data_IF_337926139773
#
_entry.id   IF_337926139773
#
_cell.length_a   1.000
_cell.length_b   1.000
_cell.length_c   1.000
_cell.angle_alpha   90.00
_cell.angle_beta   90.00
_cell.angle_gamma   90.00
#
_symmetry.space_group_name_H-M   'P 1'
#
loop_
_entity.id
_entity.type
_entity.pdbx_description
1 polymer ?
#
# COMPACT_ATOMS: atom_id res chain seq x y z
N UNK A 1 -36.20 -11.22 -5.90
CA UNK A 1 -35.01 -10.51 -5.71
C UNK A 1 -34.03 -10.69 -5.05
N UNK A 2 -33.07 -12.04 -4.74
CA UNK A 2 -32.19 -12.59 -4.34
C UNK A 2 -31.05 -12.73 -5.26
N UNK A 3 -31.43 -12.83 -6.54
CA UNK A 3 -30.41 -13.21 -7.57
C UNK A 3 -29.43 -11.74 -7.74
N UNK A 4 -30.20 -10.27 -7.75
CA UNK A 4 -29.02 -9.69 -8.01
C UNK A 4 -28.84 -8.92 -6.80
N UNK A 5 -28.91 -9.45 -6.17
CA UNK A 5 -27.77 -9.22 -4.49
C UNK A 5 -26.37 -10.25 -4.69
N UNK A 6 -26.45 -11.34 -5.06
CA UNK A 6 -25.57 -12.04 -5.63
C UNK A 6 -24.47 -11.45 -6.46
N UNK A 7 -24.96 -10.52 -7.60
CA UNK A 7 -23.88 -10.34 -8.17
C UNK A 7 -23.33 -8.77 -7.71
N UNK A 8 -23.60 -8.24 -6.57
CA UNK A 8 -23.38 -6.79 -6.42
C UNK A 8 -22.33 -6.63 -5.61
N UNK A 9 -21.94 -7.68 -4.56
CA UNK A 9 -21.00 -7.99 -3.52
C UNK A 9 -20.02 -9.00 -4.19
N UNK A 10 -20.00 -9.66 -5.76
CA UNK A 10 -18.98 -10.43 -6.28
C UNK A 10 -17.94 -9.38 -6.85
N UNK A 11 -18.16 -8.34 -7.05
CA UNK A 11 -17.49 -7.68 -7.85
C UNK A 11 -16.14 -7.12 -6.98
N UNK A 12 -16.43 -6.66 -5.81
CA UNK A 12 -15.33 -5.82 -4.83
C UNK A 12 -14.38 -7.29 -4.07
N UNK A 13 -15.17 -8.35 -3.88
CA UNK A 13 -14.73 -9.87 -3.50
C UNK A 13 -14.08 -10.24 -4.54
N UNK A 14 -13.80 -10.42 -5.88
CA UNK A 14 -12.86 -10.56 -6.73
C UNK A 14 -11.79 -9.61 -6.93
N UNK A 15 -11.95 -8.27 -7.12
CA UNK A 15 -10.70 -7.43 -7.44
C UNK A 15 -10.34 -7.89 -5.65
N UNK A 16 -10.73 -7.49 -4.82
CA UNK A 16 -9.54 -8.01 -3.28
C UNK A 16 -8.84 -9.18 -3.41
N UNK A 17 -9.27 -10.14 -3.93
CA UNK A 17 -8.68 -11.64 -3.85
C UNK A 17 -7.49 -11.97 -5.35
N UNK A 18 -7.82 -10.88 -6.01
CA UNK A 18 -7.18 -10.54 -7.31
C UNK A 18 -5.49 -10.01 -7.02
N UNK A 19 -5.38 -9.15 -5.84
CA UNK A 19 -4.68 -8.40 -5.65
C UNK A 19 -3.69 -9.51 -4.63
N UNK A 20 -2.48 -9.54 -5.18
CA UNK A 20 -0.95 -9.62 -3.91
C UNK A 20 -1.02 -8.85 -3.21
N UNK A 21 -1.84 -8.96 -1.32
CA UNK A 21 -1.45 -8.06 -0.16
C UNK A 21 0.05 -8.28 0.04
N UNK A 22 0.99 -9.09 -0.17
CA UNK A 22 2.44 -9.31 -0.07
C UNK A 22 3.18 -7.62 -1.21
N UNK A 23 2.49 -7.74 -2.33
CA UNK A 23 2.88 -6.45 -3.36
C UNK A 23 2.93 -5.19 -2.63
N UNK A 24 1.90 -4.97 -1.91
CA UNK A 24 1.05 -3.39 -1.27
C UNK A 24 2.31 -3.12 -0.29
N UNK A 25 3.54 -4.24 0.53
CA UNK A 25 4.47 -4.14 1.12
C UNK A 25 5.46 -3.11 0.57
N UNK A 26 5.95 -3.14 -1.29
CA UNK A 26 7.36 -2.32 -1.72
C UNK A 26 6.70 -1.09 -1.90
N UNK A 27 5.84 -0.70 -2.02
CA UNK A 27 5.42 1.08 -1.85
C UNK A 27 5.57 1.65 -0.95
N UNK A 28 5.20 0.75 0.36
CA UNK A 28 5.24 0.98 1.56
C UNK A 28 6.63 1.43 2.41
N UNK A 29 7.19 -0.08 1.92
CA UNK A 29 8.52 0.00 1.85
C UNK A 29 9.67 0.94 1.30
N UNK A 30 9.23 1.23 0.45
CA UNK A 30 9.58 2.40 -0.32
C UNK A 30 9.79 3.36 -0.17
N UNK A 31 8.18 4.00 0.91
CA UNK A 31 8.20 5.36 0.97
C UNK A 31 8.66 5.45 2.53
N UNK A 32 9.05 4.41 3.43
CA UNK A 32 9.93 4.12 4.47
C UNK A 32 11.37 4.71 4.20
N UNK A 33 11.98 3.81 3.40
CA UNK A 33 13.41 4.37 2.76
C UNK A 33 13.59 5.70 2.47
N UNK A 34 13.08 6.17 1.43
CA UNK A 34 12.60 7.71 1.44
C UNK A 34 13.01 8.96 2.33
N UNK A 35 11.75 8.41 3.38
CA UNK A 35 11.84 8.73 4.64
C UNK A 35 13.23 9.28 5.74
N UNK A 36 13.26 7.83 5.98
CA UNK A 36 14.90 7.55 6.54
C UNK A 36 15.93 8.01 5.84
N UNK A 37 16.00 8.41 4.74
CA UNK A 37 16.79 8.69 3.58
C UNK A 37 16.91 10.35 4.03
N UNK A 38 15.76 11.26 3.85
CA UNK A 38 15.76 12.38 4.33
C UNK A 38 16.06 12.72 5.52
N UNK A 39 15.90 12.37 6.52
CA UNK A 39 16.05 12.71 8.02
C UNK A 39 17.77 12.30 8.22
N UNK A 40 18.36 10.89 7.81
CA UNK A 40 19.66 11.12 7.73
C UNK A 40 20.12 12.23 7.14
N UNK A 41 20.12 12.81 6.09
CA UNK A 41 20.27 13.72 5.33
C UNK A 41 20.73 14.74 5.89
N UNK A 42 19.29 15.16 6.47
CA UNK A 42 19.17 16.24 7.58
C UNK A 42 20.22 16.80 8.54
N UNK A 43 19.89 15.27 9.43
CA UNK A 43 20.79 15.13 10.44
C UNK A 43 22.20 15.54 10.46
N UNK A 44 22.49 14.54 9.33
CA UNK A 44 24.16 15.39 8.89
C UNK A 44 24.37 16.56 8.86
N UNK A 45 23.47 17.37 8.02
CA UNK A 45 23.52 18.62 7.44
C UNK A 45 23.24 19.75 8.98
N UNK A 46 22.52 19.19 9.81
CA UNK A 46 21.91 20.02 11.13
C UNK A 46 23.79 19.94 12.33
N UNK A 47 24.18 18.72 12.19
CA UNK A 47 25.62 18.70 12.90
C UNK A 47 26.85 19.20 12.61
N UNK A 48 26.87 19.89 11.27
CA UNK A 48 28.04 20.56 10.50
C UNK A 48 27.90 21.85 10.40
#
# INVERSE_FOLDING_TARGET
>A
MELLRFTKDMFGQKMLVGINWELLWLPVAAALAVIALHLFVRALRKGN
#
